data_IF_970382955276
#
_entry.id   IF_970382955276
#
_cell.length_a   1.000
_cell.length_b   1.000
_cell.length_c   1.000
_cell.angle_alpha   90.00
_cell.angle_beta   90.00
_cell.angle_gamma   90.00
#
_symmetry.space_group_name_H-M   'P 1'
#
loop_
_entity.id
_entity.type
_entity.pdbx_description
1 polymer ?
#
# COMPACT_ATOMS: atom_id res chain seq x y z
N UNK A 1 13.61 -0.70 -11.01
CA UNK A 1 12.44 -1.96 -11.00
C UNK A 1 12.28 -2.14 -12.44
N UNK A 2 12.85 -3.85 -12.56
CA UNK A 2 12.07 -3.22 -13.73
C UNK A 2 11.37 -4.85 -14.15
N UNK A 3 10.58 -3.92 -15.24
CA UNK A 3 9.16 -4.39 -15.48
C UNK A 3 8.75 -6.16 -15.96
N UNK A 4 10.12 -6.56 -15.76
CA UNK A 4 10.52 -7.73 -16.33
C UNK A 4 10.13 -9.14 -15.82
N UNK A 5 9.77 -9.12 -14.68
CA UNK A 5 9.52 -10.10 -13.92
C UNK A 5 8.26 -10.26 -13.31
N UNK A 6 7.19 -9.40 -13.48
CA UNK A 6 5.82 -9.19 -12.64
C UNK A 6 5.10 -9.76 -13.54
N UNK A 7 5.45 -9.58 -14.61
CA UNK A 7 3.97 -9.47 -15.81
C UNK A 7 3.95 -7.96 -15.77
N UNK A 8 2.26 -7.97 -16.65
CA UNK A 8 1.55 -7.14 -16.77
C UNK A 8 0.66 -6.90 -15.61
N UNK A 9 0.12 -5.73 -15.43
CA UNK A 9 -0.74 -4.97 -14.17
C UNK A 9 -1.95 -5.84 -14.63
N UNK A 10 -2.91 -6.26 -13.47
CA UNK A 10 -4.28 -6.43 -12.89
C UNK A 10 -5.12 -5.44 -13.04
N UNK A 11 -5.49 -4.65 -14.05
CA UNK A 11 -6.49 -3.89 -14.01
C UNK A 11 -7.85 -4.23 -14.04
N UNK A 12 -8.20 -4.81 -13.34
CA UNK A 12 -9.41 -5.49 -12.98
C UNK A 12 -9.04 -5.42 -11.53
N UNK A 13 -8.65 -6.00 -10.47
CA UNK A 13 -8.41 -6.18 -9.62
C UNK A 13 -7.91 -5.13 -9.13
N UNK A 14 -6.92 -4.07 -9.88
CA UNK A 14 -6.95 -2.56 -9.46
C UNK A 14 -8.24 -2.11 -8.84
N UNK A 15 -8.90 -2.25 -10.53
CA UNK A 15 -10.66 -1.36 -9.92
C UNK A 15 -11.00 -1.59 -8.96
N UNK A 16 -11.28 -2.88 -8.80
CA UNK A 16 -11.96 -3.35 -7.93
C UNK A 16 -11.46 -3.21 -6.06
N UNK A 17 -9.96 -3.41 -6.23
CA UNK A 17 -9.16 -2.31 -4.96
C UNK A 17 -9.92 -0.91 -4.81
N UNK A 18 -9.75 -0.21 -6.00
CA UNK A 18 -9.86 1.06 -6.07
C UNK A 18 -11.49 1.08 -5.64
N UNK A 19 -12.67 0.80 -6.47
CA UNK A 19 -14.18 0.55 -5.65
C UNK A 19 -14.03 0.45 -4.51
N UNK A 20 -13.28 -0.72 -3.54
CA UNK A 20 -13.56 -0.68 -2.21
C UNK A 20 -13.62 0.28 -1.36
N UNK A 21 -11.84 0.54 -1.87
CA UNK A 21 -11.39 2.13 -0.97
C UNK A 21 -12.21 3.47 -1.07
N UNK A 22 -12.64 3.69 -2.67
CA UNK A 22 -13.83 4.66 -2.57
C UNK A 22 -15.25 4.43 -1.91
N UNK A 23 -15.61 3.43 -0.90
CA UNK A 23 -16.72 3.30 -0.50
C UNK A 23 -16.04 3.25 0.90
N UNK A 24 -14.81 3.85 1.58
CA UNK A 24 -14.29 3.36 2.97
C UNK A 24 -14.09 5.16 3.11
N UNK A 25 -14.90 5.71 4.20
CA UNK A 25 -14.34 6.73 4.92
C UNK A 25 -13.18 7.17 4.86
N UNK A 26 -12.76 6.74 5.74
CA UNK A 26 -10.84 6.87 6.04
C UNK A 26 -9.99 7.43 4.80
N UNK A 27 -10.69 7.35 3.39
CA UNK A 27 -9.59 7.78 2.24
C UNK A 27 -10.73 9.07 1.89
N UNK A 28 -9.93 10.02 1.09
CA UNK A 28 -10.19 11.45 0.68
C UNK A 28 -9.97 11.27 -0.64
N UNK A 29 -9.07 10.68 -1.03
CA UNK A 29 -8.69 10.47 -2.56
C UNK A 29 -8.49 9.08 -3.19
N UNK A 30 -8.92 8.80 -4.12
CA UNK A 30 -8.45 7.10 -4.46
C UNK A 30 -8.04 7.49 -6.33
N UNK A 31 -6.67 7.13 -6.78
CA UNK A 31 -6.85 7.63 -8.06
C UNK A 31 -5.91 6.69 -8.59
N UNK A 32 -5.73 6.53 -9.95
CA UNK A 32 -4.95 5.71 -10.58
C UNK A 32 -3.80 6.88 -11.13
N UNK A 33 -2.82 6.23 -10.95
CA UNK A 33 -1.32 7.00 -10.92
C UNK A 33 0.04 6.61 -12.48
N UNK A 34 -0.06 7.06 -13.19
CA UNK A 34 -0.38 8.57 -13.71
C UNK A 34 -1.69 8.31 -14.17
N UNK A 35 -2.05 9.10 -14.70
CA UNK A 35 -3.47 9.57 -15.38
C UNK A 35 -3.45 9.50 -16.77
N UNK A 36 -2.53 9.00 -17.14
CA UNK A 36 -2.15 8.42 -18.30
C UNK A 36 -2.82 7.24 -18.96
N UNK A 37 -2.76 6.74 -20.06
CA UNK A 37 -3.23 5.73 -20.71
C UNK A 37 -2.37 4.68 -20.48
N UNK A 38 -1.95 4.73 -19.24
CA UNK A 38 -0.79 3.70 -18.87
C UNK A 38 -0.90 4.12 -17.30
N UNK A 39 -1.80 3.23 -16.69
CA UNK A 39 -2.04 2.55 -15.27
C UNK A 39 -1.07 2.50 -14.85
N UNK A 40 0.01 3.08 -13.71
CA UNK A 40 0.96 1.88 -12.99
C UNK A 40 0.53 1.43 -11.65
N UNK A 41 0.17 2.38 -11.03
CA UNK A 41 -0.11 2.63 -9.42
C UNK A 41 -1.80 2.75 -9.51
N UNK A 42 -2.25 2.53 -8.25
CA UNK A 42 -3.58 2.66 -7.44
C UNK A 42 -3.04 3.46 -6.33
N UNK A 43 -2.96 4.78 -5.60
CA UNK A 43 -3.21 6.13 -4.91
C UNK A 43 -4.22 6.21 -4.24
N UNK A 44 -4.23 5.60 -2.49
CA UNK A 44 -5.00 6.20 -1.41
C UNK A 44 -5.14 7.31 -0.73
N UNK A 45 -5.06 8.05 -0.64
CA UNK A 45 -5.08 9.03 0.21
C UNK A 45 -5.88 9.21 1.33
N UNK A 46 -5.55 9.28 2.58
CA UNK A 46 -6.20 9.10 4.09
C UNK A 46 -6.55 10.71 4.08
N UNK A 47 -7.86 10.35 4.41
CA UNK A 47 -8.27 11.67 5.39
C UNK A 47 -7.35 12.38 6.39
N UNK A 48 -6.94 13.64 6.50
CA UNK A 48 -5.71 13.79 7.10
C UNK A 48 -6.82 14.10 8.56
N UNK A 49 -7.97 14.18 8.65
CA UNK A 49 -8.63 14.69 10.39
C UNK A 49 -8.14 13.28 11.37
N UNK A 50 -8.01 12.22 10.08
CA UNK A 50 -7.31 10.87 11.32
C UNK A 50 -6.05 10.96 11.53
N UNK A 51 -5.41 11.62 11.90
CA UNK A 51 -3.70 11.54 12.29
C UNK A 51 -3.52 12.91 13.33
N UNK A 52 -2.62 13.36 14.10
CA UNK A 52 -2.02 14.03 14.96
C UNK A 52 -1.47 15.00 13.80
N UNK A 53 -1.67 16.24 14.06
CA UNK A 53 -0.90 17.85 13.62
C UNK A 53 0.59 17.18 13.04
N UNK A 54 1.45 16.44 13.62
CA UNK A 54 2.53 16.46 13.36
C UNK A 54 2.85 15.85 11.59
N UNK A 55 1.75 14.69 11.40
CA UNK A 55 1.61 13.84 10.13
C UNK A 55 1.00 14.57 9.12
N UNK A 56 1.43 15.52 8.10
CA UNK A 56 1.39 15.95 7.38
C UNK A 56 0.30 15.45 6.32
N UNK A 57 0.75 13.65 5.86
CA UNK A 57 -0.14 13.32 5.02
C UNK A 57 -0.04 12.06 5.00
N UNK A 58 -0.76 11.15 4.86
CA UNK A 58 -0.89 9.42 4.58
C UNK A 58 -1.66 8.67 3.51
N UNK A 59 -0.93 7.85 2.87
CA UNK A 59 -1.29 7.75 1.57
C UNK A 59 -0.55 5.95 1.37
N UNK A 60 -1.60 5.08 0.69
CA UNK A 60 -1.31 3.89 0.07
C UNK A 60 -0.75 3.95 -1.33
N UNK A 61 0.12 3.43 -1.49
CA UNK A 61 0.57 3.01 -2.67
C UNK A 61 0.03 1.70 -3.50
N UNK A 62 -0.40 1.44 -4.25
CA UNK A 62 -1.19 -0.55 -4.45
C UNK A 62 -0.54 -0.80 -6.00
N UNK A 63 0.06 -1.94 -6.13
CA UNK A 63 0.25 -2.42 -7.81
C UNK A 63 -0.35 -4.08 -7.38
N UNK A 64 -0.82 -4.27 -8.88
CA UNK A 64 -1.49 -5.70 -8.69
C UNK A 64 -1.16 -6.14 -9.97
N UNK A 65 -0.37 -7.57 -10.31
CA UNK A 65 -0.16 -8.15 -11.34
C UNK A 65 -1.00 -9.41 -11.73
N UNK A 66 -1.16 -9.57 -12.98
CA UNK A 66 -1.82 -10.80 -13.44
C UNK A 66 -1.84 -12.50 -12.84
N UNK A 67 -0.16 -12.22 -12.22
CA UNK A 67 0.51 -13.29 -11.64
C UNK A 67 0.11 -13.55 -10.42
N UNK A 68 -0.45 -12.37 -9.67
CA UNK A 68 -0.76 -12.57 -8.20
C UNK A 68 -0.36 -11.86 -7.28
N UNK A 69 1.15 -11.54 -8.41
CA UNK A 69 2.24 -10.62 -7.47
C UNK A 69 1.81 -9.54 -7.45
N UNK A 70 1.93 -8.42 -6.12
CA UNK A 70 1.74 -7.14 -5.96
C UNK A 70 2.69 -6.25 -5.43
N UNK A 71 2.45 -5.17 -4.90
CA UNK A 71 3.04 -4.60 -3.73
C UNK A 71 2.06 -3.49 -3.54
N UNK A 72 2.33 -3.36 -2.21
CA UNK A 72 0.98 -2.73 -1.48
C UNK A 72 2.11 -1.43 -0.05
N UNK A 73 2.69 -0.43 -0.89
CA UNK A 73 3.36 0.71 0.27
C UNK A 73 2.72 1.86 1.01
N UNK A 74 2.67 1.99 2.28
CA UNK A 74 1.97 2.82 3.27
C UNK A 74 3.21 3.62 3.66
N UNK A 75 2.72 5.39 3.34
CA UNK A 75 3.55 6.18 3.29
C UNK A 75 2.79 7.34 4.55
N UNK A 76 3.74 7.85 5.07
CA UNK A 76 3.66 9.15 6.21
C UNK A 76 4.79 10.19 5.79
N UNK A 77 4.01 11.36 5.51
CA UNK A 77 4.97 12.42 5.44
C UNK A 77 4.77 13.40 6.92
N UNK A 78 5.65 13.75 7.61
CA UNK A 78 5.55 14.77 9.17
C UNK A 78 6.14 15.73 8.62
N UNK A 79 5.53 16.31 9.52
CA UNK A 79 5.95 17.95 9.33
C UNK A 79 7.57 18.68 9.54
N UNK A 80 8.48 17.68 10.01
CA UNK A 80 9.90 18.08 10.45
C UNK A 80 10.26 17.18 9.01
N UNK A 81 9.99 16.71 8.37
CA UNK A 81 10.47 16.07 6.87
C UNK A 81 10.92 14.52 6.90
N UNK A 82 10.03 14.09 8.33
CA UNK A 82 10.29 12.56 8.48
C UNK A 82 9.34 11.43 7.45
N UNK A 83 10.19 10.76 7.06
CA UNK A 83 9.06 9.65 6.39
C UNK A 83 8.79 8.41 7.25
N UNK A 84 7.68 7.73 7.55
CA UNK A 84 7.12 6.99 7.61
C UNK A 84 7.00 5.50 6.93
N UNK A 85 7.47 4.64 6.85
CA UNK A 85 6.61 3.41 5.48
C UNK A 85 6.55 2.43 6.01
N UNK A 86 5.87 1.52 5.01
CA UNK A 86 5.77 0.14 5.10
C UNK A 86 5.36 -0.33 4.18
N UNK A 87 5.87 -1.88 3.79
CA UNK A 87 5.49 -2.52 2.38
C UNK A 87 5.05 -3.69 2.58
N UNK A 88 4.03 -4.27 1.99
CA UNK A 88 3.72 -6.03 1.67
C UNK A 88 4.03 -6.28 0.11
N UNK A 89 5.09 -7.19 -0.62
CA UNK A 89 5.39 -7.57 -1.50
C UNK A 89 5.00 -9.18 -1.72
N UNK A 90 4.83 -9.07 -2.76
CA UNK A 90 4.66 -10.50 -3.09
C UNK A 90 5.42 -10.30 -4.65
N UNK A 91 6.73 -11.24 -4.93
CA UNK A 91 7.63 -10.89 -5.89
C UNK A 91 8.83 -11.71 -5.73
N UNK A 92 9.38 -12.25 -6.17
CA UNK A 92 10.64 -12.88 -6.30
C UNK A 92 12.06 -11.99 -5.63
N UNK A 93 12.11 -12.50 -4.54
CA UNK A 93 13.60 -11.87 -3.09
C UNK A 93 14.20 -12.86 -2.78
N UNK A 94 15.25 -13.12 -2.69
CA UNK A 94 16.48 -14.21 -1.11
C UNK A 94 16.08 -14.34 -0.13
N UNK A 95 14.63 -13.08 0.33
CA UNK A 95 13.78 -13.48 1.40
C UNK A 95 12.56 -14.25 1.38
N UNK A 96 12.54 -14.95 0.10
CA UNK A 96 11.08 -15.60 -0.12
C UNK A 96 10.16 -15.27 -1.08
N UNK A 97 9.06 -15.36 -1.39
CA UNK A 97 8.32 -14.60 -2.38
C UNK A 97 7.39 -13.35 -2.02
N UNK A 98 7.03 -13.85 -0.95
CA UNK A 98 5.91 -13.14 -0.14
C UNK A 98 6.76 -11.97 1.27
N UNK A 99 7.33 -10.80 1.35
CA UNK A 99 7.47 -10.37 2.38
C UNK A 99 7.38 -9.43 2.89
N UNK A 100 7.44 -8.83 4.44
CA UNK A 100 6.89 -7.54 4.76
C UNK A 100 8.44 -6.67 5.13
N UNK A 101 8.30 -5.54 4.05
CA UNK A 101 9.30 -4.62 4.88
C UNK A 101 8.48 -3.61 5.98
N UNK A 102 9.43 -3.37 7.15
CA UNK A 102 8.66 -3.07 8.12
C UNK A 102 9.02 -1.54 8.41
N UNK A 103 8.13 -0.52 9.48
CA UNK A 103 8.06 0.36 9.81
C UNK A 103 9.57 0.78 10.68
N UNK A 104 9.84 2.00 10.58
CA UNK A 104 9.36 3.39 10.31
C UNK A 104 10.17 3.67 8.89
N UNK A 105 11.00 2.46 7.74
CA UNK A 105 11.73 3.04 7.05
C UNK A 105 11.99 1.92 5.63
N UNK A 106 10.64 1.45 6.13
CA UNK A 106 10.51 0.10 5.06
C UNK A 106 11.96 -0.85 4.67
N UNK A 107 12.32 -1.26 6.01
CA UNK A 107 13.66 -1.61 6.08
C UNK A 107 14.06 -2.85 5.39
N UNK A 108 15.16 -3.65 6.28
CA UNK A 108 15.03 -4.86 5.92
C UNK A 108 13.81 -6.09 5.76
N UNK A 109 13.75 -6.49 4.71
CA UNK A 109 12.39 -7.50 4.57
C UNK A 109 12.67 -8.47 5.26
N UNK A 110 11.50 -9.38 5.87
CA UNK A 110 11.42 -10.23 6.22
C UNK A 110 10.33 -11.45 5.93
N UNK A 111 10.77 -12.32 5.61
CA UNK A 111 9.56 -13.04 5.21
C UNK A 111 8.15 -13.21 6.21
N UNK A 112 7.53 -13.02 5.18
CA UNK A 112 5.39 -13.27 5.51
C UNK A 112 4.84 -14.15 4.62
N UNK A 113 4.02 -14.19 5.30
CA UNK A 113 3.05 -15.12 4.50
C UNK A 113 1.52 -14.35 4.21
N UNK A 114 1.15 -14.12 2.77
CA UNK A 114 0.07 -13.19 2.28
C UNK A 114 -0.83 -14.44 2.04
N UNK A 115 -1.99 -14.20 2.20
CA UNK A 115 -3.31 -15.07 1.32
C UNK A 115 -2.91 -14.67 -0.07
N UNK A 116 -3.57 -15.74 -1.14
CA UNK A 116 -3.60 -15.18 -2.58
C UNK A 116 -4.80 -14.41 -2.94
N UNK A 117 -5.87 -14.24 -2.08
CA UNK A 117 -6.67 -13.41 -2.34
C UNK A 117 -6.79 -12.20 -2.54
N UNK A 118 -6.53 -10.92 -3.08
CA UNK A 118 -6.40 -9.86 -3.09
C UNK A 118 -7.12 -9.03 -2.21
N UNK A 119 -8.58 -9.60 -1.67
CA UNK A 119 -9.20 -9.22 -0.45
C UNK A 119 -8.87 -9.10 0.97
N UNK A 120 -8.12 -10.43 1.37
CA UNK A 120 -7.90 -10.47 2.16
C UNK A 120 -6.52 -9.99 2.66
N UNK A 121 -5.52 -9.64 1.35
CA UNK A 121 -4.16 -8.98 1.72
C UNK A 121 -4.66 -7.29 1.88
N UNK A 122 -6.00 -6.96 1.12
CA UNK A 122 -6.27 -5.68 1.51
C UNK A 122 -6.76 -5.56 3.05
N UNK A 123 -7.68 -6.31 3.21
CA UNK A 123 -7.85 -6.49 4.55
C UNK A 123 -6.60 -6.58 6.05
N UNK A 124 -5.50 -7.39 5.67
CA UNK A 124 -4.56 -7.06 6.51
C UNK A 124 -3.94 -5.90 6.41
N UNK A 125 -3.60 -5.30 5.25
CA UNK A 125 -2.87 -3.59 5.63
C UNK A 125 -3.37 -3.12 5.64
N UNK A 126 -5.22 -3.50 5.70
CA UNK A 126 -5.59 -1.80 6.08
C UNK A 126 -6.27 -2.16 7.63
N UNK A 127 -5.59 -3.21 8.26
CA UNK A 127 -6.14 -3.33 9.58
C UNK A 127 -4.89 -2.95 10.44
N UNK A 128 -3.51 -3.37 10.17
CA UNK A 128 -2.26 -2.99 10.42
C UNK A 128 -2.24 -1.40 10.19
N UNK A 129 -2.49 -0.60 9.10
CA UNK A 129 -2.68 0.61 9.26
C UNK A 129 -3.76 1.62 10.36
N UNK A 130 -5.01 0.85 10.30
CA UNK A 130 -5.83 1.65 11.01
C UNK A 130 -5.01 1.02 12.59
N UNK A 131 -4.45 -0.09 13.13
CA UNK A 131 -3.73 -0.23 14.14
C UNK A 131 -2.47 1.07 14.67
N UNK A 132 -1.59 1.46 13.16
CA UNK A 132 -0.70 2.53 13.62
C UNK A 132 -1.57 3.59 13.58
N UNK A 133 -2.83 4.42 12.81
CA UNK A 133 -3.62 5.17 13.16
C UNK A 133 -3.55 5.61 14.90
N UNK A 134 -3.95 4.23 15.28
CA UNK A 134 -4.41 4.45 16.91
C UNK A 134 -3.49 4.08 17.64
N UNK A 135 -2.27 3.82 17.48
CA UNK A 135 -1.09 4.18 17.86
C UNK A 135 -0.70 5.77 18.12
N UNK A 136 -0.80 6.80 17.15
CA UNK A 136 -0.38 7.63 16.82
C UNK A 136 -1.24 8.92 18.04
N UNK A 137 -2.16 7.94 18.65
CA UNK A 137 -3.11 8.93 19.31
C UNK A 137 -2.92 8.50 20.93
N UNK A 138 -2.43 7.47 21.43
CA UNK A 138 -2.38 7.17 22.11
C UNK A 138 -1.14 7.31 23.00
#
# INVERSE_FOLDING_TARGET
MDETDTGPLDEDVLRAIRGRLLQDDRFTHVTFEPSSNRVRNLGAEYDRSLFPDHIQSARLDIRWYIGGDFSVHYCEEWQDGTQWECRWDRHPKPVGRTHFHPSPNAGQATAADFPSDYRDVLSIVLAYVAERIETLWS
#
